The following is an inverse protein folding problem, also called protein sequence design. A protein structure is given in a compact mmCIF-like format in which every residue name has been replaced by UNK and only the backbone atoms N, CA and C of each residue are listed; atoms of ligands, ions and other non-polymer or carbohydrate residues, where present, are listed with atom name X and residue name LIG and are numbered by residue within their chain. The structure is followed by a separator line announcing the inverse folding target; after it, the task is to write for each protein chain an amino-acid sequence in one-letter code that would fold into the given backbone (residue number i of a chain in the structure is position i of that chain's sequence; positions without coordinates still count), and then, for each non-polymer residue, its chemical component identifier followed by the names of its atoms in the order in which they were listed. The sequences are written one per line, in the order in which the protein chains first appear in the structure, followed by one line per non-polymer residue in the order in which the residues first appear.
data_IF_320685279293
#
_entry.id   IF_320685279293
#
_cell.length_a   1.000
_cell.length_b   1.000
_cell.length_c   1.000
_cell.angle_alpha   90.00
_cell.angle_beta   90.00
_cell.angle_gamma   90.00
#
_symmetry.space_group_name_H-M   'P 1'
#
loop_
_entity.id
_entity.type
_entity.pdbx_description
1 polymer ?
#
# COMPACT_ATOMS: atom_id res chain seq x y z
N UNK A 1 17.77 -11.42 -29.60
CA UNK A 1 16.43 -10.76 -29.36
C UNK A 1 15.64 -11.39 -27.78
N UNK A 2 15.38 -10.07 -27.18
CA UNK A 2 15.06 -9.94 -26.18
C UNK A 2 13.84 -10.65 -25.75
N UNK A 3 13.94 -11.72 -24.90
CA UNK A 3 12.58 -12.57 -24.60
C UNK A 3 11.85 -12.03 -23.36
N UNK A 4 11.11 -11.09 -23.31
CA UNK A 4 10.31 -10.30 -22.88
C UNK A 4 9.73 -11.59 -21.77
N UNK A 5 10.21 -12.01 -20.30
CA UNK A 5 9.39 -12.79 -19.69
C UNK A 5 8.19 -12.55 -19.48
N UNK A 6 6.91 -13.59 -19.56
CA UNK A 6 5.73 -13.10 -19.41
C UNK A 6 5.23 -12.83 -17.61
N UNK A 7 4.83 -11.70 -17.63
CA UNK A 7 4.53 -11.25 -15.94
C UNK A 7 3.16 -11.79 -15.90
N UNK A 8 3.73 -12.54 -15.13
CA UNK A 8 2.91 -13.42 -14.24
C UNK A 8 2.35 -13.21 -12.91
N UNK A 9 1.09 -12.48 -13.06
CA UNK A 9 0.52 -11.48 -12.13
C UNK A 9 -0.89 -12.18 -11.60
N UNK A 10 -0.41 -12.97 -10.72
CA UNK A 10 -1.34 -13.47 -9.82
C UNK A 10 -0.48 -14.04 -8.64
N UNK A 11 -0.38 -12.80 -7.66
CA UNK A 11 -0.29 -12.68 -6.66
C UNK A 11 -0.82 -11.05 -6.08
N UNK A 12 -1.74 -10.59 -5.83
CA UNK A 12 -2.36 -9.32 -4.87
C UNK A 12 -2.22 -9.34 -3.59
N UNK A 13 -1.15 -9.15 -3.29
CA UNK A 13 -0.85 -8.79 -1.50
C UNK A 13 0.94 -8.47 -1.93
N UNK A 14 1.13 -7.29 -2.12
CA UNK A 14 2.08 -6.86 -2.16
C UNK A 14 2.37 -5.78 -0.59
N UNK A 15 2.27 -6.43 0.67
CA UNK A 15 2.63 -5.72 1.40
C UNK A 15 3.50 -5.15 1.80
N UNK A 16 4.46 -4.06 1.10
CA UNK A 16 5.82 -3.60 1.55
C UNK A 16 6.03 -3.29 2.90
N UNK A 17 4.67 -2.63 3.18
CA UNK A 17 4.64 -2.50 5.05
C UNK A 17 4.52 -3.49 5.96
N UNK A 18 5.28 -3.76 6.68
CA UNK A 18 4.95 -4.65 8.13
C UNK A 18 3.99 -4.03 8.55
N UNK A 19 2.91 -4.48 9.39
CA UNK A 19 1.87 -4.52 10.69
C UNK A 19 2.44 -3.38 11.31
N UNK A 20 3.91 -3.43 12.14
CA UNK A 20 4.34 -2.90 13.10
C UNK A 20 4.85 -1.74 12.36
N UNK A 21 5.44 -1.21 11.08
CA UNK A 21 5.70 -0.33 10.23
C UNK A 21 4.28 0.92 10.40
N UNK A 22 3.05 -0.03 9.95
CA UNK A 22 2.02 0.69 9.30
C UNK A 22 1.63 0.82 10.81
N UNK A 23 1.63 0.59 12.09
CA UNK A 23 1.16 0.85 13.49
C UNK A 23 2.41 2.59 13.57
N UNK A 24 3.59 2.61 13.31
CA UNK A 24 4.35 3.26 13.34
C UNK A 24 4.03 4.70 12.66
N UNK A 25 3.57 4.26 11.38
CA UNK A 25 3.10 5.55 10.53
C UNK A 25 2.29 6.23 10.62
N UNK A 26 1.18 5.46 11.15
CA UNK A 26 -0.45 5.62 11.37
C UNK A 26 -0.03 7.18 12.65
N UNK A 27 0.56 6.37 13.96
CA UNK A 27 0.71 6.74 15.33
C UNK A 27 1.47 8.56 14.09
N UNK A 28 2.69 8.71 13.49
CA UNK A 28 2.95 9.69 13.11
C UNK A 28 2.24 10.38 12.27
N UNK A 29 0.95 9.92 11.58
CA UNK A 29 0.49 10.70 10.52
C UNK A 29 -0.19 11.57 11.52
N UNK A 30 -0.87 11.17 12.73
CA UNK A 30 -1.52 11.93 13.44
C UNK A 30 -1.23 13.49 13.76
N UNK A 31 0.00 13.70 13.84
CA UNK A 31 0.68 15.09 13.93
C UNK A 31 0.55 15.41 12.50
N UNK A 32 0.32 15.11 11.32
CA UNK A 32 0.24 15.90 9.74
C UNK A 32 -1.26 16.28 9.55
N UNK A 33 -1.47 17.13 9.39
CA UNK A 33 -2.74 17.86 8.62
C UNK A 33 -2.47 17.47 7.23
N UNK A 34 -4.32 17.34 6.39
CA UNK A 34 -4.20 16.83 5.13
C UNK A 34 -3.67 18.23 4.11
N UNK A 35 -2.54 17.52 3.39
CA UNK A 35 -1.61 18.13 2.63
C UNK A 35 -2.50 18.89 0.98
N UNK A 36 -3.20 17.75 0.54
CA UNK A 36 -3.42 17.89 -0.58
C UNK A 36 -5.38 17.56 -0.39
N UNK A 37 -6.16 18.19 -1.25
CA UNK A 37 -7.77 17.55 -1.09
C UNK A 37 -8.31 17.51 -2.36
N UNK A 38 -8.69 15.96 -2.05
CA UNK A 38 -9.74 15.54 -3.33
C UNK A 38 -11.09 16.34 -3.92
N UNK A 39 -11.27 16.97 -5.05
CA UNK A 39 -12.74 17.80 -5.05
C UNK A 39 -13.38 16.76 -6.10
N UNK A 40 -14.20 17.34 -6.68
CA UNK A 40 -15.38 16.87 -7.49
C UNK A 40 -15.23 16.42 -9.16
N UNK A 41 -14.51 17.10 -9.47
CA UNK A 41 -13.26 16.60 -10.52
C UNK A 41 -12.25 15.38 -10.47
N UNK A 42 -12.41 14.93 -9.00
CA UNK A 42 -11.84 13.62 -8.94
C UNK A 42 -10.13 13.53 -8.59
N UNK A 43 -10.16 12.28 -8.89
CA UNK A 43 -8.03 12.03 -8.48
C UNK A 43 -7.48 12.82 -9.50
N UNK A 44 -7.91 12.49 -10.99
CA UNK A 44 -6.78 13.00 -12.03
C UNK A 44 -6.43 14.30 -11.67
N UNK A 45 -6.78 15.59 -11.41
CA UNK A 45 -5.60 16.60 -11.01
C UNK A 45 -4.87 16.45 -10.38
N UNK A 46 -5.42 15.83 -8.81
CA UNK A 46 -4.67 15.82 -7.85
C UNK A 46 -3.52 15.11 -7.61
N UNK A 47 -3.26 13.60 -8.79
CA UNK A 47 -2.36 12.68 -8.81
C UNK A 47 -1.06 13.82 -8.90
N UNK A 48 -0.81 14.48 -9.74
CA UNK A 48 0.39 15.49 -9.80
C UNK A 48 0.70 16.21 -8.86
N UNK A 49 -0.13 16.93 -7.84
CA UNK A 49 0.55 17.19 -6.44
C UNK A 49 0.41 16.22 -5.36
N UNK A 50 -0.15 14.94 -5.34
CA UNK A 50 0.24 14.25 -4.84
C UNK A 50 1.38 13.22 -4.26
N UNK A 51 2.28 13.37 -5.93
CA UNK A 51 3.25 12.77 -6.21
C UNK A 51 4.29 14.20 -6.08
N UNK A 52 4.48 15.06 -6.24
CA UNK A 52 5.04 15.74 -5.74
C UNK A 52 5.66 15.91 -4.09
N UNK A 53 4.10 16.20 -2.95
CA UNK A 53 4.12 16.49 -1.76
C UNK A 53 4.93 15.02 -1.42
N UNK A 54 4.61 13.44 -1.67
CA UNK A 54 5.16 12.50 -1.40
C UNK A 54 6.62 12.51 -1.75
N UNK A 55 6.90 12.45 -2.52
CA UNK A 55 8.29 13.08 -3.09
C UNK A 55 9.09 13.97 -1.96
N UNK A 56 8.51 15.18 -1.54
CA UNK A 56 9.18 15.91 -0.82
C UNK A 56 9.10 15.25 0.37
N UNK A 57 8.07 15.10 1.12
CA UNK A 57 7.50 14.44 2.86
C UNK A 57 7.70 12.96 3.57
N UNK A 58 7.46 12.37 2.13
CA UNK A 58 7.63 11.06 2.03
C UNK A 58 6.21 10.37 2.60
N UNK A 59 5.69 10.47 3.92
CA UNK A 59 4.37 10.44 4.42
C UNK A 59 3.34 11.84 4.82
N UNK A 60 1.94 11.60 3.76
CA UNK A 60 1.06 12.59 3.54
C UNK A 60 -0.22 12.39 3.62
N UNK A 61 -1.08 13.48 4.35
CA UNK A 61 -2.39 13.05 4.19
C UNK A 61 -2.93 13.72 3.12
N UNK A 62 -4.29 12.85 2.23
CA UNK A 62 -4.96 13.18 1.58
C UNK A 62 -6.41 13.53 1.83
N UNK A 63 -7.43 14.39 1.77
CA UNK A 63 -8.78 14.34 2.24
C UNK A 63 -9.42 14.35 1.15
N UNK A 64 -10.51 13.85 0.97
CA UNK A 64 -11.34 13.66 -0.30
C UNK A 64 -12.40 14.97 0.67
N UNK A 65 -13.13 15.25 -0.53
CA UNK A 65 -14.32 15.81 0.01
C UNK A 65 -15.29 15.36 -0.45
N UNK A 66 -16.26 15.45 0.30
CA UNK A 66 -17.74 14.87 0.04
C UNK A 66 -18.48 14.94 -1.70
N UNK A 67 -18.29 15.76 -2.32
CA UNK A 67 -18.21 15.95 -3.95
C UNK A 67 -17.65 15.11 -4.56
N UNK A 68 -16.64 14.41 -3.97
CA UNK A 68 -16.03 13.29 -5.01
C UNK A 68 -16.44 12.40 -4.50
N UNK A 69 -16.96 12.23 -3.24
CA UNK A 69 -17.38 10.63 -3.48
C UNK A 69 -18.50 10.24 -3.65
N UNK A 70 -19.67 11.26 -4.22
CA UNK A 70 -20.61 11.21 -5.30
C UNK A 70 -20.53 10.35 -6.16
N UNK A 71 -19.81 9.94 -6.54
CA UNK A 71 -18.93 9.51 -8.13
C UNK A 71 -18.05 8.41 -8.33
N UNK A 72 -17.37 8.39 -6.67
CA UNK A 72 -16.61 7.37 -6.80
C UNK A 72 -16.15 6.96 -5.23
N UNK A 73 -15.76 5.36 -4.78
CA UNK A 73 -16.24 5.56 -2.98
C UNK A 73 -14.36 6.12 -2.58
N UNK A 74 -14.37 5.74 -1.23
CA UNK A 74 -12.94 6.64 -1.05
C UNK A 74 -11.68 5.44 -0.68
N UNK A 75 -12.21 4.01 -1.12
CA UNK A 75 -11.45 3.11 -0.94
C UNK A 75 -10.80 3.12 -2.78
N UNK A 76 -11.77 2.97 -3.27
CA UNK A 76 -11.00 3.46 -5.05
C UNK A 76 -10.12 4.66 -5.42
N UNK A 77 -10.83 5.90 -4.48
CA UNK A 77 -10.00 6.94 -4.30
C UNK A 77 -8.55 6.69 -3.96
N UNK A 78 -8.21 6.14 -2.77
CA UNK A 78 -7.45 5.48 -2.34
C UNK A 78 -6.27 4.58 -3.21
N UNK A 79 -7.15 3.69 -3.48
CA UNK A 79 -6.61 2.83 -4.24
C UNK A 79 -5.61 3.41 -5.60
N UNK A 80 -6.80 4.52 -6.12
CA UNK A 80 -6.24 4.67 -7.77
C UNK A 80 -4.78 5.78 -7.67
N UNK A 81 -5.29 6.80 -6.12
CA UNK A 81 -3.63 7.49 -5.56
C UNK A 81 -2.71 6.80 -5.57
N UNK A 82 -2.63 5.61 -4.94
CA UNK A 82 -1.51 4.89 -4.22
C UNK A 82 -1.00 4.33 -5.71
N UNK A 83 -1.74 3.96 -6.56
CA UNK A 83 -1.18 2.71 -8.31
C UNK A 83 -0.78 3.48 -8.46
N UNK A 84 -0.90 5.27 -8.88
CA UNK A 84 -0.81 6.65 -9.45
C UNK A 84 0.82 6.97 -9.02
N UNK A 85 0.84 6.76 -7.34
CA UNK A 85 1.96 7.22 -7.26
C UNK A 85 2.98 6.93 -6.90
N UNK A 86 2.67 5.35 -7.09
CA UNK A 86 3.93 4.47 -6.52
C UNK A 86 3.88 4.11 -4.91
N UNK A 87 2.84 4.78 -3.74
CA UNK A 87 2.80 4.50 -2.69
C UNK A 87 1.96 3.65 -2.17
N UNK A 88 2.46 3.68 -0.50
CA UNK A 88 1.46 2.75 0.26
C UNK A 88 0.28 3.34 0.98
N UNK A 89 -0.74 2.77 1.01
CA UNK A 89 -2.22 3.27 2.12
C UNK A 89 -1.43 2.37 3.26
N UNK A 90 -1.72 3.35 4.24
CA UNK A 90 -0.73 3.51 5.71
C UNK A 90 -2.54 3.01 6.71
N UNK A 91 -3.22 3.86 5.78
CA UNK A 91 -4.84 3.96 6.96
C UNK A 91 -5.78 4.75 5.95
N UNK A 92 -7.18 4.79 6.56
CA UNK A 92 -8.34 5.18 5.82
C UNK A 92 -9.19 5.38 6.99
N UNK A 93 -8.69 7.11 7.51
CA UNK A 93 -9.90 6.77 8.62
C UNK A 93 -10.86 8.26 8.13
N UNK A 94 -12.46 7.82 8.11
CA UNK A 94 -12.86 9.20 7.71
C UNK A 94 -13.40 9.10 6.13
N UNK A 95 -12.75 10.36 6.15
CA UNK A 95 -12.28 10.53 4.37
C UNK A 95 -10.99 11.42 4.15
N UNK A 96 -9.79 10.94 5.49
CA UNK A 96 -8.49 10.87 5.26
C UNK A 96 -7.79 9.89 4.73
N UNK A 97 -7.05 9.85 3.75
CA UNK A 97 -6.14 9.12 3.31
C UNK A 97 -4.30 9.23 4.19
N UNK A 98 -3.82 8.50 4.22
CA UNK A 98 -2.27 8.41 4.64
C UNK A 98 -1.65 7.66 3.88
N UNK A 99 -1.09 8.18 2.95
CA UNK A 99 -0.09 7.47 1.99
C UNK A 99 1.33 8.14 2.36
N UNK A 100 2.11 6.66 2.22
CA UNK A 100 3.39 6.64 2.52
C UNK A 100 4.26 5.89 1.25
N UNK A 101 5.35 6.83 0.82
CA UNK A 101 6.43 6.36 0.09
C UNK A 101 7.66 6.11 0.79
N UNK A 102 8.11 4.51 -0.13
CA UNK A 102 9.24 4.42 0.84
C UNK A 102 10.71 5.19 -0.14
N UNK A 103 11.32 5.60 0.36
CA UNK A 103 12.62 5.76 0.05
C UNK A 103 14.21 5.43 0.40
N UNK A 104 15.14 5.55 -0.12
CA UNK A 104 16.72 5.17 0.26
C UNK A 104 16.83 5.49 1.27
N UNK A 105 17.08 4.39 1.99
CA UNK A 105 17.33 4.82 3.79
C UNK A 105 16.29 4.50 4.82
N UNK A 106 14.96 4.32 3.93
CA UNK A 106 13.94 3.84 5.33
C UNK A 106 13.96 2.48 5.62
N UNK A 107 14.90 2.24 6.06
CA UNK A 107 15.08 0.32 5.83
C UNK A 107 14.42 -0.08 6.88
N UNK A 108 13.75 0.78 7.77
CA UNK A 108 13.42 0.36 9.41
C UNK A 108 11.75 0.10 8.73
N UNK A 109 10.77 0.47 7.80
CA UNK A 109 9.91 0.49 7.34
C UNK A 109 9.72 -0.59 6.23
N UNK A 110 10.86 -1.18 5.88
CA UNK A 110 10.47 -1.61 4.47
C UNK A 110 11.16 -3.32 4.88
N UNK A 111 10.30 -4.53 4.54
CA UNK A 111 10.50 -5.76 4.90
C UNK A 111 11.09 -6.36 3.75
N UNK A 112 12.69 -6.30 4.15
CA UNK A 112 13.66 -7.09 3.49
C UNK A 112 13.86 -8.75 3.79
N UNK A 113 12.82 -9.39 4.74
CA UNK A 113 13.15 -10.42 5.54
C UNK A 113 11.93 -10.99 4.33
N UNK A 114 12.41 -12.25 3.94
CA UNK A 114 11.78 -13.57 3.38
C UNK A 114 10.58 -13.83 4.09
N UNK A 115 9.41 -13.93 3.23
CA UNK A 115 7.48 -14.48 4.03
C UNK A 115 8.40 -16.00 4.52
N UNK A 116 8.41 -15.57 6.52
CA UNK A 116 8.37 -17.39 7.16
C UNK A 116 7.41 -17.92 6.79
N UNK A 117 6.32 -17.68 6.17
CA UNK A 117 4.87 -18.54 5.57
C UNK A 117 5.20 -19.14 4.75
N UNK A 118 5.95 -18.96 3.70
CA UNK A 118 6.35 -20.38 2.68
C UNK A 118 6.96 -21.49 3.60
N UNK A 119 7.50 -21.24 4.50
CA UNK A 119 8.25 -22.34 4.84
C UNK A 119 7.37 -23.13 6.06
N UNK A 120 6.30 -22.45 6.56
CA UNK A 120 5.40 -23.20 7.33
C UNK A 120 4.19 -23.67 6.46
N UNK A 121 4.43 -23.81 5.23
CA UNK A 121 3.20 -24.16 4.27
C UNK A 121 3.61 -25.33 4.05
N UNK A 122 5.31 -25.43 3.25
CA UNK A 122 5.86 -26.25 3.36
C UNK A 122 6.43 -27.52 4.13
N UNK A 123 6.19 -26.82 5.09
CA UNK A 123 6.61 -28.01 6.36
C UNK A 123 5.43 -28.49 6.53
N UNK A 124 4.47 -27.60 6.47
CA UNK A 124 2.86 -28.19 6.89
C UNK A 124 2.40 -29.06 5.86
N UNK A 125 2.93 -28.95 4.31
CA UNK A 125 2.58 -30.12 3.16
C UNK A 125 3.17 -31.12 3.65
N UNK A 126 4.29 -30.94 3.55
CA UNK A 126 5.05 -31.99 3.86
C UNK A 126 4.64 -33.51 4.88
N UNK A 127 4.18 -32.69 5.74
CA UNK A 127 3.57 -33.06 7.13
C UNK A 127 2.39 -34.45 6.78
N UNK A 128 1.47 -33.39 5.98
CA UNK A 128 -0.30 -33.53 5.39
C UNK A 128 0.20 -34.94 4.31
N UNK A 129 1.19 -34.73 3.28
CA UNK A 129 1.46 -35.63 2.69
C UNK A 129 2.24 -37.21 3.45
N UNK A 130 2.59 -37.01 4.76
CA UNK A 130 3.89 -38.01 5.03
C UNK A 130 2.26 -39.13 6.15
N UNK A 131 1.15 -38.37 6.45
CA UNK A 131 0.11 -38.99 7.05
C UNK A 131 -0.87 -39.85 6.04
N UNK A 132 -0.47 -39.37 4.90
CA UNK A 132 -1.59 -39.82 3.72
C UNK A 132 -0.95 -41.38 3.00
N UNK A 133 0.48 -41.61 3.40
CA UNK A 133 1.13 -42.71 2.96
C UNK A 133 1.23 -43.31 4.31
N UNK A 134 0.43 -43.42 5.12
CA UNK A 134 0.64 -44.54 6.39
C UNK A 134 -1.10 -45.34 6.02
N UNK A 135 -1.63 -45.45 5.02
CA UNK A 135 -3.32 -46.21 5.43
C UNK A 135 -2.57 -47.09 3.84
#
# INVERSE_FOLDING_TARGET
MTIEEPINDKNSNEKRLTSKAKKMLRAQSHNITPVVWVGKEGVGKVIMEVKRQIKDRGLIKVKIRKGALEHSDKKEIAEKIAIETNSEIVSLVGNVITLFKPREGWKKYTTTKKPKKEKYIEEFEKFRIGRKLRK
#
